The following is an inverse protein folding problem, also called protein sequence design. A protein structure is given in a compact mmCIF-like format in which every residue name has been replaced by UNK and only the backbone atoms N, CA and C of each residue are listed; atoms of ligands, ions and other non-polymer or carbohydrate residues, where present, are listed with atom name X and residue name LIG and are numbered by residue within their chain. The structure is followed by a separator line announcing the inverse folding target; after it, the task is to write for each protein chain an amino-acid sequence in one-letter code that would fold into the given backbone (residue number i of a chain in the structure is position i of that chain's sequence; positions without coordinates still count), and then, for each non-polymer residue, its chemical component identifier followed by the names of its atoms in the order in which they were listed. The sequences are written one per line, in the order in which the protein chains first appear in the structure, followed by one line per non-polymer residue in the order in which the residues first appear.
data_IF_012902053891
#
_entry.id   IF_012902053891
#
_cell.length_a   1.000
_cell.length_b   1.000
_cell.length_c   1.000
_cell.angle_alpha   90.00
_cell.angle_beta   90.00
_cell.angle_gamma   90.00
#
_symmetry.space_group_name_H-M   'P 1'
#
loop_
_entity.id
_entity.type
_entity.pdbx_description
1 polymer ?
#
# COMPACT_ATOMS: atom_id res chain seq x y z
N UNK A 1 -12.15 15.68 20.68
CA UNK A 1 -11.19 16.79 19.72
C UNK A 1 -10.94 15.82 19.03
N UNK A 2 -11.07 15.78 17.32
CA UNK A 2 -10.00 15.47 16.62
C UNK A 2 -8.60 15.55 16.23
N UNK A 3 -7.87 14.81 17.10
CA UNK A 3 -6.47 14.56 16.35
C UNK A 3 -5.74 14.78 15.29
N UNK A 4 -5.06 15.60 15.13
CA UNK A 4 -4.27 15.29 13.84
C UNK A 4 -3.53 14.40 13.52
N UNK A 5 -3.36 13.32 12.76
CA UNK A 5 -2.64 12.13 12.82
C UNK A 5 -1.21 12.60 11.60
N UNK A 6 -0.40 12.14 11.85
CA UNK A 6 0.79 12.11 11.44
C UNK A 6 1.12 10.75 10.98
N UNK A 7 1.14 10.66 9.38
CA UNK A 7 1.54 9.51 9.16
C UNK A 7 3.07 9.24 7.83
N UNK A 8 3.84 8.47 8.34
CA UNK A 8 4.89 8.19 7.73
C UNK A 8 4.16 6.78 6.56
N UNK A 9 3.92 7.12 5.19
CA UNK A 9 3.95 6.66 4.02
C UNK A 9 4.88 6.05 3.40
N UNK A 10 5.39 4.82 4.08
CA UNK A 10 6.74 4.31 3.03
C UNK A 10 6.64 3.05 2.51
N UNK A 11 7.39 2.99 1.87
CA UNK A 11 7.43 1.78 0.59
C UNK A 11 7.23 0.46 1.41
N UNK A 12 7.27 -0.14 2.10
CA UNK A 12 7.77 -0.99 2.64
C UNK A 12 6.67 -1.22 4.18
N UNK A 13 6.93 -0.51 5.22
CA UNK A 13 6.11 -0.11 6.13
C UNK A 13 6.03 1.47 6.57
N UNK A 14 4.81 1.09 6.92
CA UNK A 14 4.14 2.80 6.98
C UNK A 14 3.95 3.19 8.36
N UNK A 15 3.26 3.84 9.42
CA UNK A 15 3.97 4.44 10.59
C UNK A 15 2.44 5.82 10.68
N UNK A 16 1.87 5.40 12.04
CA UNK A 16 1.53 6.66 12.36
C UNK A 16 1.17 7.02 13.65
N UNK A 17 1.21 8.66 14.37
CA UNK A 17 1.80 9.15 15.03
C UNK A 17 0.56 10.39 15.43
N UNK A 18 0.20 10.66 16.77
CA UNK A 18 -0.23 11.58 17.27
C UNK A 18 0.64 12.47 18.16
N UNK A 19 0.58 13.61 18.19
CA UNK A 19 0.83 14.49 19.62
C UNK A 19 -0.56 14.21 21.35
N UNK A 20 0.29 13.43 21.97
CA UNK A 20 -0.19 13.70 23.40
C UNK A 20 1.03 14.29 24.59
N UNK A 21 -0.42 15.14 25.22
CA UNK A 21 0.17 15.77 26.19
C UNK A 21 1.44 16.86 25.68
N UNK A 22 1.77 17.28 24.32
CA UNK A 22 2.73 17.63 23.78
C UNK A 22 4.19 17.08 23.64
N UNK A 23 4.00 15.54 23.22
CA UNK A 23 4.83 14.71 23.21
C UNK A 23 4.54 13.83 22.08
N UNK A 24 5.23 13.78 20.61
CA UNK A 24 5.14 12.74 19.90
C UNK A 24 4.89 11.23 20.09
N UNK A 25 3.61 10.52 20.17
CA UNK A 25 3.53 9.06 19.91
C UNK A 25 3.03 8.21 19.37
N UNK A 26 4.17 7.23 18.91
CA UNK A 26 3.71 6.03 17.72
C UNK A 26 2.50 5.43 18.65
N UNK A 27 1.40 5.35 17.79
CA UNK A 27 0.79 4.29 17.92
C UNK A 27 0.31 3.02 17.16
N UNK A 28 -0.02 1.77 18.14
CA UNK A 28 -0.23 0.60 17.75
C UNK A 28 -1.34 0.62 16.35
N UNK A 29 -1.40 -0.41 15.44
CA UNK A 29 -2.02 -0.74 14.22
C UNK A 29 -3.47 -1.74 15.63
N UNK A 30 -4.20 -2.07 14.44
CA UNK A 30 -5.07 -3.17 14.96
C UNK A 30 -4.56 -4.40 15.85
N UNK A 31 -3.65 -4.68 14.61
CA UNK A 31 -2.90 -6.01 15.14
C UNK A 31 -1.79 -5.88 15.83
N UNK A 32 -1.73 -4.99 16.68
CA UNK A 32 -0.85 -4.34 18.01
C UNK A 32 0.62 -4.22 17.29
N UNK A 33 1.18 -3.89 16.16
CA UNK A 33 2.07 -3.38 15.54
C UNK A 33 1.81 -2.00 15.55
N UNK A 34 3.02 -1.25 15.49
CA UNK A 34 3.84 0.07 15.50
C UNK A 34 3.84 0.67 14.12
N UNK A 35 4.05 -0.65 13.31
CA UNK A 35 4.10 -0.43 12.20
C UNK A 35 3.22 -1.06 11.20
N UNK A 36 2.46 -0.88 9.96
CA UNK A 36 1.57 -1.21 9.57
C UNK A 36 2.66 -1.92 7.75
N UNK A 37 2.48 -3.29 7.19
CA UNK A 37 3.34 -3.25 6.42
C UNK A 37 2.48 -2.24 4.83
N UNK A 38 3.03 -1.61 4.03
CA UNK A 38 2.35 -1.01 2.80
C UNK A 38 2.36 -2.53 2.07
N UNK A 39 1.11 -3.04 2.08
CA UNK A 39 1.24 -4.34 1.24
C UNK A 39 -0.34 -4.27 1.58
N UNK A 40 -0.96 -4.49 -0.07
CA UNK A 40 -2.52 -4.35 -0.23
C UNK A 40 -2.64 -5.69 -1.30
N UNK A 41 -3.23 -6.75 -1.02
CA UNK A 41 -3.99 -7.65 -1.83
C UNK A 41 -5.66 -7.77 -1.70
N UNK A 42 -6.39 -8.88 -2.99
CA UNK A 42 -7.41 -9.16 -2.62
C UNK A 42 -7.30 -10.87 -3.07
N UNK A 43 -8.43 -11.35 -1.80
CA UNK A 43 -8.96 -12.36 -1.94
C UNK A 43 -9.77 -12.59 -3.61
N UNK A 44 -9.15 -13.60 -4.78
CA UNK A 44 -9.39 -13.48 -6.13
C UNK A 44 -10.46 -14.10 -5.57
N UNK A 45 -11.40 -15.09 -5.15
CA UNK A 45 -13.10 -15.11 -5.38
C UNK A 45 -13.69 -14.71 -4.90
N UNK A 46 -13.51 -13.58 -3.62
CA UNK A 46 -14.47 -13.10 -3.08
C UNK A 46 -14.21 -11.70 -3.17
N UNK A 47 -13.35 -11.50 -3.90
CA UNK A 47 -12.89 -9.51 -4.02
C UNK A 47 -12.14 -8.73 -2.98
N UNK A 48 -12.56 -9.73 -1.75
CA UNK A 48 -12.34 -8.73 -0.48
C UNK A 48 -10.80 -8.53 -0.26
N UNK A 49 -11.11 -7.34 0.15
CA UNK A 49 -9.64 -6.48 0.12
C UNK A 49 -8.36 -6.83 1.79
N UNK A 50 -7.48 -6.77 1.66
CA UNK A 50 -6.95 -7.47 2.96
C UNK A 50 -5.82 -6.01 2.67
N UNK A 51 -5.22 -5.38 3.97
CA UNK A 51 -4.00 -4.39 3.71
C UNK A 51 -2.99 -4.86 5.17
N UNK A 52 -1.64 -4.21 5.27
CA UNK A 52 -1.02 -4.62 6.13
C UNK A 52 -0.49 -6.33 6.26
N UNK A 53 -0.94 -6.20 7.68
CA UNK A 53 -0.08 -8.16 7.75
C UNK A 53 -1.31 -9.01 7.89
N UNK A 54 -2.44 -8.77 7.07
CA UNK A 54 -3.01 -9.57 6.51
C UNK A 54 -2.65 -10.10 4.75
N UNK A 55 -2.52 -8.80 4.23
CA UNK A 55 -2.04 -8.80 2.66
C UNK A 55 -0.82 -9.41 2.46
N UNK A 56 -0.12 -9.29 3.92
CA UNK A 56 1.65 -9.88 3.65
C UNK A 56 1.31 -11.13 4.13
N UNK A 57 0.79 -11.62 4.96
CA UNK A 57 1.20 -12.79 5.15
C UNK A 57 0.57 -13.90 4.01
N UNK A 58 -0.38 -13.42 3.12
CA UNK A 58 -0.89 -14.23 1.33
C UNK A 58 0.21 -14.18 0.46
N UNK A 59 0.91 -12.93 0.64
CA UNK A 59 1.76 -12.62 -0.44
C UNK A 59 2.76 -13.75 -1.33
N UNK A 60 2.64 -14.91 -0.13
CA UNK A 60 3.34 -16.01 -1.10
C UNK A 60 2.25 -16.94 -1.65
N UNK A 61 1.48 -16.96 -1.17
CA UNK A 61 0.10 -18.04 -2.00
C UNK A 61 -0.94 -17.06 -3.16
N UNK A 62 -0.41 -15.75 -3.08
CA UNK A 62 -1.19 -15.08 -3.75
C UNK A 62 -0.51 -14.17 -4.33
N UNK A 63 0.34 -14.12 -5.40
CA UNK A 63 1.81 -13.18 -5.55
C UNK A 63 1.15 -12.09 -6.61
N UNK A 64 0.54 -12.36 -7.44
CA UNK A 64 -0.13 -11.53 -8.59
C UNK A 64 -1.14 -10.41 -7.74
N UNK A 65 -1.55 -10.93 -6.60
CA UNK A 65 -3.03 -10.35 -6.18
C UNK A 65 -2.40 -9.59 -5.12
N UNK A 66 -1.31 -9.50 -4.90
CA UNK A 66 -0.89 -8.85 -3.89
C UNK A 66 0.39 -7.59 -4.53
N UNK A 67 0.11 -6.45 -3.67
CA UNK A 67 0.89 -5.24 -4.79
C UNK A 67 1.78 -5.22 -2.72
N UNK A 68 3.06 -4.55 -3.37
CA UNK A 68 3.73 -4.51 -2.70
C UNK A 68 4.96 -3.71 -3.19
N UNK A 69 5.54 -2.34 -2.35
CA UNK A 69 6.22 -1.48 -2.95
C UNK A 69 5.63 -0.36 -4.14
N UNK A 70 4.54 -0.09 -4.09
CA UNK A 70 3.99 0.33 -4.96
C UNK A 70 3.99 2.36 -5.00
N UNK A 71 4.54 2.51 -4.17
CA UNK A 71 5.22 3.85 -4.07
C UNK A 71 6.59 4.28 -5.04
N UNK A 72 7.11 2.66 -5.81
CA UNK A 72 8.29 2.95 -6.72
C UNK A 72 7.77 3.16 -8.22
N UNK A 73 6.20 3.28 -8.36
CA UNK A 73 5.35 3.31 -9.53
C UNK A 73 5.11 4.57 -9.44
N UNK A 74 4.71 5.05 -8.29
CA UNK A 74 3.99 6.43 -8.22
C UNK A 74 4.72 7.88 -8.99
N UNK A 75 4.09 8.45 -9.88
CA UNK A 75 4.00 9.46 -10.55
C UNK A 75 4.96 9.39 -11.69
N UNK A 76 4.94 7.97 -12.18
CA UNK A 76 5.95 7.58 -12.98
C UNK A 76 5.21 6.94 -14.56
N UNK A 77 5.75 7.06 -15.49
CA UNK A 77 5.34 6.50 -16.95
C UNK A 77 5.99 5.08 -16.85
N UNK A 78 4.91 4.23 -17.69
CA UNK A 78 5.06 2.47 -17.84
C UNK A 78 6.47 2.50 -18.57
N UNK A 79 7.12 3.61 -19.19
CA UNK A 79 8.12 3.61 -20.21
C UNK A 79 9.20 3.83 -19.64
N UNK A 80 9.62 4.70 -18.41
CA UNK A 80 10.75 5.04 -18.09
C UNK A 80 11.37 3.62 -17.05
N UNK A 81 12.55 3.96 -17.46
CA UNK A 81 13.96 2.66 -17.49
C UNK A 81 13.79 2.54 -15.79
N UNK A 82 13.41 3.48 -14.64
CA UNK A 82 13.18 2.96 -13.45
C UNK A 82 12.30 2.14 -13.01
N UNK A 83 11.37 2.09 -13.79
CA UNK A 83 9.72 1.30 -14.28
C UNK A 83 10.07 -0.11 -14.36
N UNK A 84 10.65 -0.08 -15.78
CA UNK A 84 11.44 -1.33 -15.98
C UNK A 84 12.09 -2.39 -15.06
N UNK A 85 12.87 -1.86 -14.64
CA UNK A 85 13.34 -2.42 -13.46
C UNK A 85 12.96 -2.56 -11.98
N UNK A 86 11.92 -2.21 -11.87
CA UNK A 86 11.07 -2.12 -10.62
C UNK A 86 10.12 -3.22 -11.16
N UNK A 87 10.08 -3.39 -12.59
CA UNK A 87 8.58 -4.40 -12.87
C UNK A 87 9.53 -5.89 -12.97
N UNK A 88 10.86 -6.35 -13.21
CA UNK A 88 11.61 -7.38 -12.72
C UNK A 88 11.86 -7.29 -11.09
N UNK A 89 11.46 -6.76 -10.15
CA UNK A 89 11.30 -7.26 -8.88
C UNK A 89 9.80 -7.65 -8.05
N UNK A 90 8.93 -7.32 -9.08
CA UNK A 90 7.37 -7.61 -8.45
C UNK A 90 7.29 -8.53 -9.56
N UNK A 91 6.44 -9.69 -8.48
CA UNK A 91 5.45 -10.62 -8.93
C UNK A 91 4.01 -10.31 -9.94
N UNK A 92 3.04 -8.96 -9.68
CA UNK A 92 2.55 -8.77 -10.05
C UNK A 92 2.35 -7.82 -10.97
N UNK A 93 1.49 -7.68 -12.08
CA UNK A 93 2.31 -6.97 -13.65
C UNK A 93 2.01 -5.81 -13.17
N UNK A 94 2.69 -4.85 -13.94
CA UNK A 94 3.03 -3.20 -13.97
C UNK A 94 2.46 -3.14 -15.50
N UNK A 95 1.25 -2.48 -15.72
CA UNK A 95 0.73 -2.41 -17.02
C UNK A 95 0.99 -0.34 -17.71
N UNK A 96 0.50 -0.09 -18.29
CA UNK A 96 0.39 0.94 -18.59
C UNK A 96 -1.00 1.93 -18.84
N UNK A 97 -1.29 2.56 -18.32
CA UNK A 97 -2.23 3.40 -18.44
C UNK A 97 -2.82 4.35 -19.69
N UNK A 98 -3.85 4.72 -19.71
CA UNK A 98 -4.35 5.35 -21.17
C UNK A 98 -3.50 6.91 -21.68
N UNK A 99 -2.83 7.04 -20.85
CA UNK A 99 -2.37 8.53 -20.38
C UNK A 99 -0.87 8.15 -20.81
N UNK A 100 -0.73 6.87 -20.33
CA UNK A 100 0.80 6.23 -20.28
C UNK A 100 1.76 6.01 -19.20
N UNK A 101 0.99 6.42 -17.86
CA UNK A 101 1.40 6.38 -16.26
C UNK A 101 1.41 4.50 -15.94
N UNK A 102 2.55 4.14 -15.20
CA UNK A 102 2.80 3.24 -14.72
C UNK A 102 1.48 2.74 -13.85
N UNK A 103 0.55 2.17 -13.88
CA UNK A 103 -0.53 1.19 -13.22
C UNK A 103 0.12 -0.01 -12.82
N UNK A 104 -0.51 -0.46 -11.90
CA UNK A 104 -0.47 -1.89 -10.87
C UNK A 104 -1.84 -2.93 -11.02
N UNK A 105 -1.63 -3.82 -11.76
CA UNK A 105 -2.89 -4.82 -11.81
C UNK A 105 -3.27 -5.77 -10.52
N UNK A 106 -4.32 -6.04 -10.11
CA UNK A 106 -4.67 -6.81 -9.05
C UNK A 106 -6.16 -6.88 -8.99
N UNK A 107 -6.28 -8.31 -9.46
CA UNK A 107 -7.36 -9.34 -10.01
C UNK A 107 -7.60 -8.60 -11.05
N UNK A 108 -9.03 -8.16 -11.80
CA UNK A 108 -9.46 -8.23 -12.57
C UNK A 108 -9.48 -6.10 -13.40
N UNK A 109 -8.53 -5.78 -12.06
CA UNK A 109 -8.38 -4.33 -12.17
C UNK A 109 -7.68 -4.04 -12.45
N UNK A 110 -7.11 -2.04 -12.42
CA UNK A 110 -6.02 -1.78 -12.63
C UNK A 110 -6.17 -0.76 -11.45
N UNK A 111 -4.80 -0.65 -10.76
CA UNK A 111 -5.18 0.87 -10.14
C UNK A 111 -3.52 1.79 -10.52
N UNK A 112 -3.95 3.16 -10.20
CA UNK A 112 -3.19 4.00 -10.39
C UNK A 112 -2.54 3.88 -8.68
N UNK A 113 -0.99 3.89 -8.51
CA UNK A 113 -0.13 3.46 -7.65
C UNK A 113 -0.89 4.57 -6.21
N UNK A 114 -1.13 5.71 -6.57
CA UNK A 114 -1.40 6.58 -5.47
C UNK A 114 -3.13 6.01 -4.64
N UNK A 115 -3.85 4.91 -5.65
CA UNK A 115 -4.93 4.54 -4.95
C UNK A 115 -4.38 3.43 -3.97
N UNK A 116 -3.49 2.85 -3.94
CA UNK A 116 -2.92 1.52 -3.55
C UNK A 116 -2.37 2.00 -2.18
N UNK A 117 -1.77 3.67 -2.55
CA UNK A 117 -1.55 4.15 -1.12
C UNK A 117 -2.88 4.84 -0.27
N UNK A 118 -3.61 5.31 -1.21
CA UNK A 118 -4.87 5.44 -0.37
C UNK A 118 -5.54 4.76 0.56
N UNK A 119 -5.53 3.17 0.21
CA UNK A 119 -5.88 1.91 0.53
C UNK A 119 -5.17 2.07 2.00
N UNK A 120 -3.89 2.31 1.97
CA UNK A 120 -3.15 1.74 2.96
C UNK A 120 -3.06 2.94 3.95
N UNK A 121 -3.49 4.24 3.81
CA UNK A 121 -4.17 5.44 4.75
C UNK A 121 -5.15 5.01 4.91
N UNK A 122 -6.18 4.64 4.44
CA UNK A 122 -7.54 4.41 4.78
C UNK A 122 -7.37 3.40 6.23
N UNK A 123 -7.01 2.45 5.95
CA UNK A 123 -5.87 1.75 6.98
C UNK A 123 -5.59 2.23 8.02
N UNK A 124 -5.02 3.21 8.34
CA UNK A 124 -4.17 3.85 9.25
C UNK A 124 -5.22 5.04 9.56
N UNK A 125 -6.07 5.46 8.84
CA UNK A 125 -7.00 6.43 9.41
C UNK A 125 -8.24 5.22 10.44
N UNK A 126 -8.27 4.36 9.66
CA UNK A 126 -9.33 3.57 10.69
C UNK A 126 -8.76 3.10 11.27
N UNK A 127 -7.19 2.65 11.86
CA UNK A 127 -6.90 1.77 13.03
C UNK A 127 -6.31 3.04 13.94
N UNK A 128 -6.29 4.38 13.40
CA UNK A 128 -6.20 5.22 14.89
C UNK A 128 -7.55 5.87 15.38
N UNK A 129 -8.73 5.90 14.86
CA UNK A 129 -10.06 6.09 15.05
C UNK A 129 -10.91 5.14 15.98
#
# INVERSE_FOLDING_TARGET
MPKILGIDLGTTNSCMAIIEAGEPRVIENAEGNRTTPSVVGINPRSNERYVGTTAKRQAVTNPENTVFSAKRFMGMKHTDQSVSRNIDLVPYSVVAHTNGDAHVAMGDQTFAPPEIAAMVLQKMKQDAE
#
